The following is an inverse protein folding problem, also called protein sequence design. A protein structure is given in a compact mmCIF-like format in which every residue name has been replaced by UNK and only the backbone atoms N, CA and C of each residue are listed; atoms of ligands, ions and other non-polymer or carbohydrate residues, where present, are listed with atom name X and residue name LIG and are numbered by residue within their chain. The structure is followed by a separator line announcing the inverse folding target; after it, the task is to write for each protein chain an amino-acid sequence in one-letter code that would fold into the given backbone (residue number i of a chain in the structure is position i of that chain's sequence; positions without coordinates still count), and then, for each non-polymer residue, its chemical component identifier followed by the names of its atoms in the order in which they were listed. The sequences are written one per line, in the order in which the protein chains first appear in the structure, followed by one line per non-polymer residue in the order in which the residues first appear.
data_IF_479103532633
#
_entry.id   IF_479103532633
#
_cell.length_a   1.000
_cell.length_b   1.000
_cell.length_c   1.000
_cell.angle_alpha   90.00
_cell.angle_beta   90.00
_cell.angle_gamma   90.00
#
_symmetry.space_group_name_H-M   'P 1'
#
loop_
_entity.id
_entity.type
_entity.pdbx_description
1 polymer ?
#
# COMPACT_ATOMS: atom_id res chain seq x y z
N UNK A 1 3.38 -37.93 -8.54
CA UNK A 1 3.03 -36.94 -8.07
C UNK A 1 2.28 -36.89 -6.48
N UNK A 2 3.22 -36.09 -5.75
CA UNK A 2 3.30 -36.21 -4.36
C UNK A 2 1.91 -34.79 -4.68
N UNK A 3 1.12 -35.37 -3.50
CA UNK A 3 -0.18 -34.92 -3.25
C UNK A 3 0.38 -33.41 -1.93
N UNK A 4 0.11 -32.01 -2.74
CA UNK A 4 0.65 -30.63 -1.81
C UNK A 4 -0.85 -30.60 -1.40
N UNK A 5 -1.00 -31.26 0.58
CA UNK A 5 -1.80 -30.92 0.95
C UNK A 5 -1.90 -29.41 1.13
N UNK A 6 -3.13 -28.62 0.44
CA UNK A 6 -2.99 -27.41 0.62
C UNK A 6 -3.23 -26.93 1.83
N UNK A 7 -1.94 -26.21 2.54
CA UNK A 7 -2.10 -25.73 4.19
C UNK A 7 -3.50 -24.80 3.78
N UNK A 8 -4.08 -24.77 4.82
CA UNK A 8 -5.55 -23.62 4.62
C UNK A 8 -5.00 -22.66 5.62
N UNK A 9 -4.04 -21.97 5.03
CA UNK A 9 -3.77 -20.64 5.60
C UNK A 9 -4.71 -19.47 5.73
N UNK A 10 -4.64 -19.19 7.23
CA UNK A 10 -5.41 -18.12 7.53
C UNK A 10 -4.63 -16.58 6.98
N UNK A 11 -5.18 -15.96 6.56
CA UNK A 11 -4.93 -14.60 6.42
C UNK A 11 -5.35 -13.94 7.11
N UNK A 12 -4.74 -12.80 7.43
CA UNK A 12 -4.76 -10.95 8.33
C UNK A 12 -4.22 -10.17 7.08
N UNK A 13 -5.12 -9.65 7.25
CA UNK A 13 -4.67 -8.34 6.50
C UNK A 13 -4.49 -7.24 7.78
N UNK A 14 -3.64 -6.57 7.82
CA UNK A 14 -3.18 -5.70 8.66
C UNK A 14 -2.90 -3.75 8.02
N UNK A 15 -4.64 -3.78 7.84
CA UNK A 15 -4.74 -2.17 7.08
C UNK A 15 -5.93 -1.76 7.26
N UNK A 16 -6.22 -0.68 7.27
CA UNK A 16 -7.13 0.41 7.91
C UNK A 16 -7.85 0.92 6.48
N UNK A 17 -7.07 0.51 5.23
CA UNK A 17 -7.41 0.70 3.52
C UNK A 17 -8.37 -0.04 3.21
N UNK A 18 -9.41 0.68 2.85
CA UNK A 18 -10.77 0.02 2.01
C UNK A 18 -10.25 -0.36 1.12
N UNK A 19 -9.35 0.12 0.27
CA UNK A 19 -8.45 -0.35 -1.24
C UNK A 19 -8.31 -1.70 -0.91
N UNK A 20 -7.27 -1.78 -0.40
CA UNK A 20 -6.47 -2.65 -0.01
C UNK A 20 -7.29 -4.43 0.59
N UNK A 21 -8.17 -3.77 1.22
CA UNK A 21 -9.60 -4.81 1.62
C UNK A 21 -10.22 -5.07 0.43
N UNK A 22 -10.71 -4.13 -0.40
CA UNK A 22 -11.58 -4.35 -1.66
C UNK A 22 -10.42 -5.32 -2.76
N UNK A 23 -9.08 -4.70 -3.20
CA UNK A 23 -8.16 -5.42 -3.90
C UNK A 23 -7.84 -7.19 -3.61
N UNK A 24 -8.10 -7.56 -2.45
CA UNK A 24 -8.45 -8.90 -1.60
C UNK A 24 -9.42 -9.85 -1.96
N UNK A 25 -10.85 -9.03 -1.39
CA UNK A 25 -12.10 -9.64 -1.59
C UNK A 25 -12.10 -9.96 -3.43
N UNK A 26 -11.96 -8.72 -3.93
CA UNK A 26 -12.00 -9.52 -5.77
C UNK A 26 -11.13 -10.49 -6.43
N UNK A 27 -9.98 -10.86 -5.26
CA UNK A 27 -9.50 -11.89 -5.35
C UNK A 27 -9.60 -13.16 -5.08
N UNK A 28 -11.29 -13.15 -4.26
CA UNK A 28 -11.56 -14.31 -3.59
C UNK A 28 -10.65 -14.39 -2.38
N UNK A 29 -9.53 -13.67 -1.87
CA UNK A 29 -8.99 -13.87 -0.84
C UNK A 29 -10.04 -14.32 0.75
N UNK A 30 -9.86 -15.09 1.30
CA UNK A 30 -10.60 -14.84 2.69
C UNK A 30 -9.32 -14.25 4.10
N UNK A 31 -9.92 -13.33 4.40
CA UNK A 31 -8.85 -12.61 5.56
C UNK A 31 -9.68 -12.36 6.47
N UNK A 32 -9.29 -11.96 8.18
CA UNK A 32 -9.55 -10.78 8.47
C UNK A 32 -8.85 -9.65 8.78
N UNK A 33 -9.41 -8.32 8.78
CA UNK A 33 -8.95 -7.28 9.39
C UNK A 33 -8.43 -7.03 10.54
N UNK A 34 -6.85 -6.50 10.86
CA UNK A 34 -6.81 -6.70 12.22
C UNK A 34 -6.18 -5.31 12.22
N UNK A 35 -6.18 -4.12 12.95
CA UNK A 35 -4.76 -2.91 12.99
C UNK A 35 -4.54 -3.10 14.19
N UNK A 36 -3.17 -2.42 14.28
CA UNK A 36 -2.51 -1.84 15.67
C UNK A 36 -1.80 -0.58 15.46
N UNK A 37 -2.10 0.45 16.62
CA UNK A 37 -1.04 1.57 16.24
C UNK A 37 0.64 1.20 16.04
N UNK A 38 1.02 2.52 15.07
CA UNK A 38 1.85 1.89 14.80
C UNK A 38 2.98 3.43 14.46
N UNK A 39 3.93 3.70 15.35
CA UNK A 39 4.55 4.91 14.77
C UNK A 39 5.13 4.50 13.22
N UNK A 40 4.29 5.72 12.52
CA UNK A 40 5.57 6.05 11.15
C UNK A 40 6.29 6.90 10.97
N UNK A 41 7.11 7.25 12.17
CA UNK A 41 7.87 8.52 12.20
C UNK A 41 9.20 7.58 11.34
N UNK A 42 10.15 8.43 10.44
CA UNK A 42 11.08 7.82 10.22
C UNK A 42 11.86 8.73 9.54
N UNK A 43 13.71 8.84 9.61
CA UNK A 43 14.57 9.57 9.00
C UNK A 43 14.94 8.62 7.29
N UNK A 44 14.44 7.89 7.08
CA UNK A 44 14.61 7.07 5.64
C UNK A 44 14.08 7.80 4.97
N UNK A 45 14.52 8.39 3.95
CA UNK A 45 14.83 9.18 2.78
C UNK A 45 14.59 8.24 0.99
N UNK A 46 14.93 7.42 0.88
CA UNK A 46 14.38 6.38 -0.05
C UNK A 46 13.51 5.73 0.44
N UNK A 47 12.58 6.18 -0.79
CA UNK A 47 10.89 5.60 -0.74
C UNK A 47 11.11 4.38 -0.62
N UNK A 48 11.43 3.24 -1.14
CA UNK A 48 11.80 2.09 -1.21
C UNK A 48 11.96 1.50 -0.05
N UNK A 49 12.97 1.70 0.52
CA UNK A 49 13.22 1.51 1.71
C UNK A 49 12.20 1.93 2.98
N UNK A 50 11.56 2.85 2.68
CA UNK A 50 10.53 4.09 4.08
C UNK A 50 9.55 2.67 3.45
N UNK A 51 9.35 2.40 2.49
CA UNK A 51 7.71 1.36 2.59
C UNK A 51 7.76 0.35 2.97
N UNK A 52 8.76 -0.38 2.85
CA UNK A 52 9.91 -1.32 3.46
C UNK A 52 9.75 -1.79 4.71
N UNK A 53 10.23 -0.56 5.43
CA UNK A 53 10.04 -0.76 6.84
C UNK A 53 9.25 -0.15 7.40
N UNK A 54 7.91 0.85 6.79
CA UNK A 54 6.71 1.26 7.18
C UNK A 54 5.70 -0.14 7.25
N UNK A 55 5.35 -1.16 5.88
CA UNK A 55 5.01 -2.35 6.02
C UNK A 55 5.31 -3.20 6.98
N UNK A 56 6.55 -3.48 7.00
CA UNK A 56 7.14 -4.63 7.92
C UNK A 56 6.38 -4.03 9.91
N UNK A 57 7.06 -2.36 9.93
CA UNK A 57 6.37 -2.28 11.13
C UNK A 57 4.67 -2.44 11.42
N UNK A 58 4.21 -1.69 10.62
CA UNK A 58 2.82 -2.43 10.63
C UNK A 58 2.31 -3.86 10.95
N UNK A 59 3.00 -4.77 10.16
CA UNK A 59 2.40 -6.16 10.33
C UNK A 59 3.04 -7.18 11.55
N UNK A 60 4.75 -6.58 12.11
CA UNK A 60 4.98 -6.69 13.33
C UNK A 60 4.13 -6.01 14.62
N UNK A 61 3.44 -4.81 14.44
CA UNK A 61 2.39 -4.70 15.55
C UNK A 61 1.13 -5.15 15.71
N UNK A 62 0.77 -5.97 14.54
CA UNK A 62 -0.47 -6.28 14.67
C UNK A 62 -0.05 -8.12 15.36
N UNK A 63 1.06 -8.62 14.67
CA UNK A 63 1.57 -9.83 15.35
C UNK A 63 1.81 -9.79 16.80
N UNK A 64 2.67 -9.01 17.37
CA UNK A 64 2.69 -8.73 18.58
C UNK A 64 1.11 -8.15 19.23
N UNK A 65 0.60 -7.31 18.73
CA UNK A 65 -0.92 -7.07 19.96
C UNK A 65 -1.84 -8.46 19.25
N UNK A 66 -1.90 -9.48 18.24
CA UNK A 66 -2.53 -10.90 18.42
C UNK A 66 -1.74 -12.02 19.13
N UNK A 67 -0.69 -11.97 19.34
CA UNK A 67 0.10 -12.76 20.46
C UNK A 67 -0.43 -12.29 21.96
N UNK A 68 -0.03 -11.09 21.92
CA UNK A 68 -0.74 -10.53 22.99
C UNK A 68 -2.28 -10.66 24.09
N UNK A 69 -2.88 -11.20 23.20
CA UNK A 69 -4.64 -11.34 23.05
C UNK A 69 -4.68 -13.01 23.44
N UNK A 70 -3.31 -13.77 22.72
CA UNK A 70 -3.17 -15.11 23.71
C UNK A 70 -3.67 -15.67 22.33
N UNK A 71 -3.37 -15.47 20.94
CA UNK A 71 -4.06 -15.95 19.79
C UNK A 71 -2.67 -16.69 19.15
N UNK A 72 -3.37 -18.21 18.80
CA UNK A 72 -2.35 -18.94 18.05
C UNK A 72 -2.29 -18.50 16.70
N UNK A 73 -1.04 -18.22 15.99
CA UNK A 73 -0.43 -17.77 14.45
C UNK A 73 -0.26 -18.75 13.81
N UNK A 74 0.22 -20.51 14.01
CA UNK A 74 0.83 -21.86 13.59
C UNK A 74 0.34 -21.47 12.08
N UNK A 75 -0.79 -21.19 11.85
CA UNK A 75 -1.31 -21.01 10.77
C UNK A 75 -2.11 -20.07 9.95
N UNK A 76 -0.90 -19.01 10.15
CA UNK A 76 -1.80 -17.82 10.25
C UNK A 76 -0.31 -16.86 9.39
N UNK A 77 -0.87 -16.19 8.10
CA UNK A 77 -0.13 -15.19 7.44
C UNK A 77 -0.97 -13.98 7.53
N UNK A 78 0.36 -12.85 8.11
CA UNK A 78 0.02 -11.60 8.61
C UNK A 78 0.52 -10.97 7.14
N UNK A 79 -0.59 -10.27 6.24
CA UNK A 79 -0.36 -8.98 5.17
C UNK A 79 -0.51 -8.13 5.27
N UNK A 80 0.56 -6.93 5.52
CA UNK A 80 0.89 -5.52 5.98
C UNK A 80 1.65 -5.03 4.44
N UNK A 81 0.83 -3.63 4.43
CA UNK A 81 1.50 -2.63 3.00
C UNK A 81 1.65 -1.41 3.81
N UNK A 82 2.54 -0.43 3.03
CA UNK A 82 2.37 0.88 2.66
C UNK A 82 3.10 1.49 1.67
N UNK A 83 2.46 2.69 1.36
CA UNK A 83 2.38 3.60 0.02
C UNK A 83 2.79 4.97 0.61
N UNK A 84 3.87 5.16 -0.26
CA UNK A 84 3.75 6.34 -0.68
C UNK A 84 3.93 7.26 -2.03
N UNK A 85 3.98 8.52 -2.18
CA UNK A 85 4.36 9.19 -3.22
C UNK A 85 5.58 10.04 -3.40
N UNK A 86 6.29 9.85 -4.46
CA UNK A 86 7.69 10.53 -4.59
C UNK A 86 7.83 11.02 -6.07
N UNK A 87 8.09 12.90 -5.97
CA UNK A 87 8.85 13.19 -7.25
C UNK A 87 9.59 13.95 -6.71
N UNK A 88 10.41 14.83 -7.42
CA UNK A 88 11.22 15.52 -7.19
C UNK A 88 12.70 15.44 -6.02
N UNK A 89 12.70 13.91 -5.34
CA UNK A 89 13.34 13.46 -4.23
C UNK A 89 12.61 14.20 -3.28
N UNK A 90 11.43 14.86 -3.12
CA UNK A 90 10.41 14.88 -1.94
C UNK A 90 9.38 13.30 -2.03
N UNK A 91 9.58 12.81 -0.39
CA UNK A 91 8.39 11.41 -0.24
C UNK A 91 7.26 12.80 0.16
N UNK A 92 6.15 12.09 -0.65
CA UNK A 92 4.82 13.28 -0.19
C UNK A 92 3.90 11.60 0.35
N UNK A 93 3.40 12.06 1.45
CA UNK A 93 2.95 11.41 2.57
C UNK A 93 1.16 11.79 2.24
N UNK A 94 0.44 11.44 3.49
CA UNK A 94 -0.75 11.82 3.55
C UNK A 94 -0.80 13.48 3.50
N UNK A 95 -2.00 14.54 2.57
CA UNK A 95 -2.00 15.75 3.37
C UNK A 95 -2.20 16.26 4.12
N UNK A 96 -1.65 17.30 5.43
CA UNK A 96 -2.01 17.19 6.82
C UNK A 96 -3.30 18.21 6.82
N UNK A 97 -3.80 18.84 6.09
CA UNK A 97 -4.91 20.02 5.45
C UNK A 97 -5.26 20.63 3.95
N UNK A 98 -5.48 21.30 3.63
CA UNK A 98 -6.06 21.64 2.62
C UNK A 98 -4.91 22.68 1.44
N UNK A 99 -4.26 22.96 2.39
CA UNK A 99 -2.92 23.88 1.60
C UNK A 99 -1.90 22.89 1.61
N UNK A 100 -1.73 21.98 2.28
CA UNK A 100 -0.80 20.88 2.25
C UNK A 100 -1.24 20.08 0.92
N UNK A 101 -2.81 19.76 0.83
CA UNK A 101 -3.16 18.79 -0.37
C UNK A 101 -2.90 19.52 -1.73
N UNK A 102 -3.12 21.29 -1.71
CA UNK A 102 -2.99 21.73 -3.13
C UNK A 102 -1.32 21.82 -3.15
N UNK A 103 -0.50 22.36 -2.62
CA UNK A 103 0.83 22.08 -2.52
C UNK A 103 1.02 20.71 -3.13
N UNK A 104 0.93 19.76 -3.28
CA UNK A 104 0.67 18.07 -3.05
C UNK A 104 0.32 18.04 -4.58
N UNK A 105 -0.34 18.52 -5.16
CA UNK A 105 -1.34 18.12 -6.21
C UNK A 105 -0.50 19.31 -7.45
N UNK A 106 -0.38 20.45 -7.36
CA UNK A 106 0.77 21.87 -7.65
C UNK A 106 2.05 20.97 -8.36
N UNK A 107 3.10 20.05 -7.15
CA UNK A 107 3.87 19.76 -7.32
C UNK A 107 3.44 18.82 -8.29
N UNK A 108 2.91 17.53 -7.97
CA UNK A 108 2.49 16.87 -9.21
C UNK A 108 1.95 16.66 -10.35
N UNK A 109 1.23 18.34 -10.86
CA UNK A 109 1.19 18.64 -11.93
C UNK A 109 1.59 19.15 -13.67
N UNK A 110 1.18 18.22 -14.38
CA UNK A 110 2.12 18.23 -15.65
C UNK A 110 3.26 17.58 -15.54
N UNK A 111 3.56 16.31 -14.57
CA UNK A 111 4.86 15.70 -14.58
C UNK A 111 4.62 14.51 -14.22
N UNK A 112 5.82 13.54 -14.35
CA UNK A 112 5.82 11.93 -14.29
C UNK A 112 6.02 12.35 -12.43
N UNK A 113 5.76 11.09 -11.70
CA UNK A 113 5.97 10.85 -10.71
C UNK A 113 5.92 9.46 -10.21
N UNK A 114 6.41 9.18 -9.14
CA UNK A 114 6.83 7.64 -8.44
C UNK A 114 5.39 7.29 -7.16
N UNK A 115 4.80 6.06 -7.12
CA UNK A 115 4.14 5.69 -6.80
C UNK A 115 4.62 4.51 -6.42
N UNK A 116 5.32 4.23 -5.04
CA UNK A 116 5.86 3.41 -4.06
C UNK A 116 5.11 2.33 -2.98
N UNK A 117 4.53 1.22 -3.50
CA UNK A 117 3.94 0.24 -2.21
C UNK A 117 5.04 -0.67 -1.72
N UNK A 118 5.20 -0.95 -0.31
CA UNK A 118 5.93 -1.71 0.43
C UNK A 118 4.56 -3.16 0.64
N UNK A 119 5.17 -3.93 0.58
CA UNK A 119 4.07 -5.48 0.93
C UNK A 119 5.52 -6.58 2.08
N UNK A 120 4.77 -6.62 3.30
CA UNK A 120 5.41 -7.42 3.79
C UNK A 120 4.64 -8.86 4.24
N UNK A 121 4.87 -9.54 4.38
CA UNK A 121 4.32 -11.05 5.13
C UNK A 121 5.15 -11.93 6.37
N UNK A 122 4.04 -12.39 7.30
CA UNK A 122 4.35 -12.66 8.62
C UNK A 122 3.76 -14.12 8.90
N UNK A 123 4.69 -15.34 8.86
CA UNK A 123 4.04 -16.20 9.41
C UNK A 123 4.63 -17.58 9.59
N UNK A 124 4.10 -18.33 10.07
CA UNK A 124 5.34 -19.72 10.08
C UNK A 124 6.65 -19.52 10.71
N UNK A 125 6.87 -18.73 11.31
CA UNK A 125 8.66 -18.66 11.61
C UNK A 125 9.18 -17.49 10.31
N UNK A 126 8.38 -17.33 9.41
CA UNK A 126 9.36 -16.74 8.43
C UNK A 126 9.01 -15.29 7.77
N UNK A 127 9.54 -14.62 7.57
CA UNK A 127 9.33 -13.23 7.28
C UNK A 127 9.75 -13.01 5.85
N UNK A 128 8.90 -12.21 4.98
CA UNK A 128 8.99 -11.45 3.68
C UNK A 128 8.75 -9.96 3.70
N UNK A 129 9.64 -9.26 3.29
CA UNK A 129 9.33 -7.75 2.69
C UNK A 129 9.78 -7.62 1.32
N UNK A 130 9.39 -6.25 0.32
CA UNK A 130 9.53 -6.10 -0.61
C UNK A 130 8.40 -5.01 -1.23
N UNK A 131 9.25 -3.99 -2.39
CA UNK A 131 8.48 -2.94 -2.49
C UNK A 131 7.75 -3.48 -4.05
N UNK A 132 7.23 -2.53 -4.79
CA UNK A 132 6.78 -1.85 -6.09
C UNK A 132 6.94 -0.46 -6.25
N UNK A 133 7.44 -0.22 -7.54
CA UNK A 133 7.18 0.76 -7.88
C UNK A 133 6.70 1.22 -9.22
N UNK A 134 5.79 2.15 -9.10
CA UNK A 134 5.39 2.77 -10.61
C UNK A 134 5.03 4.20 -10.92
N UNK A 135 5.59 4.19 -11.91
CA UNK A 135 5.52 5.37 -12.77
C UNK A 135 4.23 6.13 -13.01
N UNK A 136 3.51 7.36 -12.65
CA UNK A 136 2.41 7.86 -12.73
C UNK A 136 2.38 9.08 -13.54
N UNK A 137 1.75 9.51 -14.72
CA UNK A 137 1.47 10.97 -15.33
C UNK A 137 0.80 11.46 -15.34
N UNK A 138 0.80 12.73 -14.99
CA UNK A 138 -0.33 13.56 -14.45
C UNK A 138 -0.75 14.95 -15.75
N UNK A 139 -1.46 15.16 -16.31
CA UNK A 139 -1.86 16.65 -16.81
C UNK A 139 -1.74 17.77 -16.28
N UNK A 140 -1.52 18.77 -16.85
CA UNK A 140 -1.13 19.92 -16.53
C UNK A 140 -2.35 20.28 -15.60
N UNK A 141 -2.50 20.67 -14.53
CA UNK A 141 -3.77 21.08 -13.28
C UNK A 141 -3.61 22.13 -13.23
N UNK A 142 -4.58 23.10 -13.28
CA UNK A 142 -5.13 24.25 -13.33
C UNK A 142 -5.61 24.97 -11.73
N UNK A 143 -5.33 25.86 -11.34
CA UNK A 143 -6.32 26.05 -9.88
C UNK A 143 -7.52 25.87 -9.76
N UNK A 144 -8.46 25.98 -10.81
CA UNK A 144 -9.86 25.72 -10.64
C UNK A 144 -9.99 24.47 -10.52
N UNK A 145 -9.31 23.31 -11.20
CA UNK A 145 -8.91 22.17 -10.89
C UNK A 145 -8.60 21.09 -9.81
N UNK A 146 -7.75 21.90 -9.72
CA UNK A 146 -7.11 21.95 -8.03
C UNK A 146 -7.82 21.69 -6.74
N UNK A 147 -8.39 23.24 -7.05
CA UNK A 147 -9.28 23.38 -5.79
C UNK A 147 -10.78 22.48 -5.90
N UNK A 148 -11.38 22.84 -7.04
CA UNK A 148 -12.58 21.60 -7.48
C UNK A 148 -12.23 20.12 -6.82
N UNK A 149 -11.12 19.39 -7.07
CA UNK A 149 -10.86 18.50 -6.31
C UNK A 149 -10.60 18.49 -5.32
N UNK A 150 -9.82 19.05 -4.72
CA UNK A 150 -9.67 18.99 -2.69
C UNK A 150 -11.17 19.06 -2.50
N UNK A 151 -11.67 19.84 -2.71
CA UNK A 151 -13.53 20.42 -2.38
C UNK A 151 -14.35 19.12 -2.53
N UNK A 152 -14.18 18.13 -3.41
CA UNK A 152 -14.97 17.13 -4.23
C UNK A 152 -14.76 15.62 -3.26
N UNK A 153 -13.19 15.06 -3.46
CA UNK A 153 -12.63 14.55 -3.44
C UNK A 153 -11.88 14.09 -1.69
N UNK A 154 -11.43 15.21 -1.18
CA UNK A 154 -11.32 15.31 -0.01
C UNK A 154 -10.17 14.49 0.53
N UNK A 155 -8.90 14.54 -0.05
CA UNK A 155 -7.79 13.44 -0.19
C UNK A 155 -7.28 13.24 1.03
N UNK A 156 -7.44 13.56 1.96
CA UNK A 156 -6.83 13.89 3.14
C UNK A 156 -6.29 12.30 4.05
N UNK A 157 -6.98 11.45 3.23
CA UNK A 157 -6.09 9.70 3.62
C UNK A 157 -5.17 9.37 2.70
N UNK A 158 -4.73 9.69 1.64
CA UNK A 158 -4.31 9.37 0.58
C UNK A 158 -2.85 10.12 0.32
N UNK A 159 -1.66 9.03 -0.28
CA UNK A 159 -0.45 9.83 -0.10
C UNK A 159 -0.30 10.69 -1.32
N UNK A 160 0.15 11.68 -1.54
CA UNK A 160 0.16 12.68 -2.87
C UNK A 160 -1.03 13.52 -2.79
N UNK A 161 -2.15 13.35 -1.88
CA UNK A 161 -3.17 14.08 -2.34
C UNK A 161 -3.95 13.45 -3.05
N UNK A 162 -4.29 12.28 -3.70
CA UNK A 162 -4.60 11.66 -4.91
C UNK A 162 -4.97 9.99 -4.94
N UNK A 163 -6.15 9.65 -5.71
CA UNK A 163 -6.41 8.67 -5.91
C UNK A 163 -6.91 8.03 -7.17
N UNK A 164 -6.02 7.09 -7.83
CA UNK A 164 -5.99 7.00 -9.04
C UNK A 164 -7.02 6.15 -9.34
N UNK A 165 -8.00 6.24 -8.12
CA UNK A 165 -9.25 5.72 -8.70
C UNK A 165 -10.25 7.03 -8.53
N UNK A 166 -11.58 7.63 -9.08
CA UNK A 166 -12.16 8.39 -8.63
C UNK A 166 -11.63 9.72 -9.51
N UNK A 167 -12.16 10.52 -9.24
CA UNK A 167 -11.85 12.10 -10.39
C UNK A 167 -10.47 11.76 -10.24
N UNK A 168 -9.42 11.90 -9.43
CA UNK A 168 -8.11 11.93 -10.69
C UNK A 168 -7.83 11.12 -11.49
N UNK A 169 -8.95 10.26 -12.28
CA UNK A 169 -8.52 9.33 -13.00
C UNK A 169 -8.71 10.23 -14.41
N UNK A 170 -9.80 11.50 -14.17
CA UNK A 170 -9.49 12.27 -15.42
C UNK A 170 -8.20 12.74 -15.43
N UNK A 171 -7.26 13.02 -15.03
CA UNK A 171 -6.03 13.62 -14.96
C UNK A 171 -4.46 13.15 -14.75
N UNK A 172 -4.66 11.48 -15.13
CA UNK A 172 -3.70 10.47 -14.83
C UNK A 172 -3.50 10.46 -16.59
N UNK A 173 -2.76 10.47 -17.59
CA UNK A 173 -2.75 10.73 -18.62
C UNK A 173 -2.26 8.84 -19.03
N UNK A 174 -1.33 8.32 -17.88
CA UNK A 174 -0.90 7.10 -18.38
C UNK A 174 0.27 6.58 -17.00
N UNK A 175 0.52 5.12 -16.79
CA UNK A 175 1.22 4.91 -15.77
C UNK A 175 1.85 3.96 -16.91
N UNK A 176 3.60 3.71 -15.82
CA UNK A 176 4.61 2.56 -16.66
C UNK A 176 4.67 1.99 -15.31
N UNK A 177 3.80 0.56 -14.71
CA UNK A 177 4.08 -0.31 -13.79
C UNK A 177 2.67 -0.87 -13.53
N UNK A 178 2.75 -0.93 -12.43
CA UNK A 178 1.20 -2.20 -11.72
C UNK A 178 0.64 -0.80 -11.06
N UNK A 179 -1.05 -1.07 -11.79
CA UNK A 179 -1.91 -0.41 -11.11
C UNK A 179 -2.32 -0.80 -10.14
N UNK A 180 -2.59 -1.84 -9.54
CA UNK A 180 -2.54 -2.35 -7.68
C UNK A 180 -1.90 -1.76 -6.73
N UNK A 181 -0.29 -1.41 -7.37
CA UNK A 181 0.75 -1.05 -6.68
C UNK A 181 0.02 0.86 -6.52
N UNK A 182 -0.63 1.35 -7.35
CA UNK A 182 -0.82 2.96 -7.30
C UNK A 182 -2.01 2.85 -6.76
N UNK A 183 -3.01 1.71 -6.50
CA UNK A 183 -3.98 1.85 -5.50
C UNK A 183 -4.07 1.33 -4.23
N UNK A 184 -2.65 0.53 -4.02
CA UNK A 184 -1.90 0.32 -2.83
C UNK A 184 -1.66 -1.04 -2.08
N UNK A 185 -1.64 -1.94 -3.08
CA UNK A 185 -1.63 -3.11 -2.48
C UNK A 185 -0.87 -4.00 -4.16
N UNK A 186 0.46 -4.29 -4.48
CA UNK A 186 1.23 -4.86 -5.75
C UNK A 186 0.55 -6.25 -5.80
N UNK A 187 -0.24 -6.54 -6.26
CA UNK A 187 -0.91 -8.04 -6.44
C UNK A 187 0.28 -8.95 -6.60
N UNK A 188 0.75 -8.59 -7.95
CA UNK A 188 2.01 -9.16 -8.33
C UNK A 188 3.12 -9.69 -7.51
N UNK A 189 3.48 -8.54 -6.94
CA UNK A 189 4.23 -8.14 -5.77
C UNK A 189 4.19 -9.15 -4.73
N UNK A 190 2.74 -8.92 -4.53
CA UNK A 190 2.94 -9.89 -2.90
C UNK A 190 2.56 -11.45 -3.03
N UNK A 191 2.16 -11.82 -4.58
CA UNK A 191 2.27 -13.27 -5.40
C UNK A 191 3.41 -13.88 -5.06
N UNK A 192 4.28 -12.82 -5.68
CA UNK A 192 6.04 -13.11 -6.18
C UNK A 192 6.03 -13.28 -4.42
N UNK A 193 6.10 -12.68 -3.95
CA UNK A 193 6.55 -12.31 -2.22
C UNK A 193 6.27 -13.56 -1.80
N UNK A 194 5.29 -13.89 -1.90
CA UNK A 194 4.78 -15.31 -0.61
C UNK A 194 5.16 -16.19 -1.30
N UNK A 195 5.46 -16.80 -2.70
CA UNK A 195 5.75 -18.12 -3.18
C UNK A 195 7.57 -17.82 -2.74
N UNK A 196 8.43 -16.60 -2.29
CA UNK A 196 9.48 -16.32 -2.58
C UNK A 196 9.71 -17.17 -0.75
N UNK A 197 9.17 -16.63 0.12
CA UNK A 197 8.64 -16.90 1.42
C UNK A 197 8.62 -18.06 1.76
N UNK A 198 7.43 -18.68 0.90
CA UNK A 198 6.60 -19.99 1.71
C UNK A 198 6.71 -20.98 0.88
N UNK A 199 6.89 -20.74 -0.22
CA UNK A 199 8.02 -21.87 -1.66
C UNK A 199 6.43 -22.40 -2.39
N UNK A 200 5.12 -21.69 -1.79
CA UNK A 200 3.70 -22.15 -2.74
C UNK A 200 3.22 -20.93 -3.01
N UNK A 201 1.99 -21.10 -4.14
CA UNK A 201 1.46 -20.02 -4.43
C UNK A 201 0.31 -19.09 -3.71
N UNK A 202 -0.03 -17.97 -3.74
CA UNK A 202 -0.85 -17.01 -2.67
C UNK A 202 -2.09 -17.35 -3.23
N UNK A 203 -2.21 -17.22 -4.48
CA UNK A 203 -3.61 -17.51 -5.33
C UNK A 203 -3.25 -19.12 -5.96
#
# INVERSE_FOLDING_TARGET
MKGCTAINMNFILASKSPRRREILENLGVRFETVTADTDESSDVTDPCRLVELLSARKGEAVREKLLAEGRDLSDTVIISSDTVVAVDGEILGKPRDAADARRMLRLLSGKAHQVVSGVCLIGNGKFGVSHEVTEVLFDELDDETVEHYIRTAKPYDKAGAYAIQGLASAYISGIKGCYFNVVGLPVHRLNTLYCETFGENFL
#
